data_IF_849185619790
#
_entry.id   IF_849185619790
#
_cell.length_a   1.000
_cell.length_b   1.000
_cell.length_c   1.000
_cell.angle_alpha   90.00
_cell.angle_beta   90.00
_cell.angle_gamma   90.00
#
_symmetry.space_group_name_H-M   'P 1'
#
loop_
_entity.id
_entity.type
_entity.pdbx_description
1 polymer ?
#
# COMPACT_ATOMS: atom_id res chain seq x y z
N UNK A 1 -0.69 -2.77 60.96
CA UNK A 1 0.59 -2.71 60.41
C UNK A 1 0.28 -2.00 59.16
N UNK A 2 0.94 -0.70 58.92
CA UNK A 2 1.69 -0.03 57.84
C UNK A 2 2.22 -1.20 56.65
N UNK A 3 2.55 -1.23 55.44
CA UNK A 3 2.59 -0.04 54.60
C UNK A 3 2.42 -0.79 52.95
N UNK A 4 1.83 0.44 51.85
CA UNK A 4 2.33 0.43 50.66
C UNK A 4 2.79 -0.32 49.66
N UNK A 5 2.08 -0.40 48.48
CA UNK A 5 2.61 -0.41 47.45
C UNK A 5 1.36 -0.25 46.00
N UNK A 6 1.05 0.70 45.39
CA UNK A 6 0.43 0.91 44.82
C UNK A 6 0.35 2.74 43.96
N UNK A 7 2.02 2.34 43.04
CA UNK A 7 2.17 3.47 42.06
C UNK A 7 3.21 2.66 40.92
N UNK A 8 2.81 2.53 39.77
CA UNK A 8 3.28 2.17 38.52
C UNK A 8 2.61 1.78 37.83
N UNK A 9 1.55 2.65 36.85
CA UNK A 9 0.69 1.52 36.62
C UNK A 9 0.20 2.72 34.79
N UNK A 10 0.04 4.04 35.34
CA UNK A 10 -0.33 5.13 34.39
C UNK A 10 0.65 5.20 34.19
N UNK A 11 0.59 4.98 32.41
CA UNK A 11 1.59 5.70 31.11
C UNK A 11 1.78 5.47 30.20
N UNK A 12 1.19 3.82 29.62
CA UNK A 12 1.19 3.56 28.85
C UNK A 12 -0.22 3.42 27.43
N UNK A 13 -1.05 4.06 27.78
CA UNK A 13 -2.59 4.34 27.34
C UNK A 13 -2.74 5.82 26.83
N UNK A 14 -1.66 6.95 26.99
CA UNK A 14 -2.05 8.22 26.31
C UNK A 14 -1.23 7.99 24.85
N UNK A 15 -0.65 7.36 24.25
CA UNK A 15 0.30 7.12 22.95
C UNK A 15 -0.76 6.41 22.05
N UNK A 16 -1.83 5.76 22.48
CA UNK A 16 -2.71 4.55 21.51
C UNK A 16 -3.91 5.58 21.26
N UNK A 17 -4.47 6.31 21.83
CA UNK A 17 -5.40 7.32 21.70
C UNK A 17 -5.24 8.38 20.84
N UNK A 18 -4.41 8.97 20.49
CA UNK A 18 -4.21 9.82 19.40
C UNK A 18 -3.67 9.87 18.44
N UNK A 19 -3.22 8.11 18.04
CA UNK A 19 -3.39 7.80 16.42
C UNK A 19 -4.67 7.46 16.14
N UNK A 20 -5.88 6.84 17.26
CA UNK A 20 -7.00 6.14 16.59
C UNK A 20 -8.03 7.56 16.29
N UNK A 21 -7.88 8.72 17.15
CA UNK A 21 -8.62 10.06 16.41
C UNK A 21 -8.16 10.55 15.34
N UNK A 22 -6.90 10.76 14.80
CA UNK A 22 -6.83 10.67 13.47
C UNK A 22 -7.48 10.34 12.81
N UNK A 23 -8.25 8.83 12.66
CA UNK A 23 -8.65 8.03 11.33
C UNK A 23 -9.93 8.21 11.44
N UNK A 24 -10.77 8.52 11.92
CA UNK A 24 -12.35 8.89 11.93
C UNK A 24 -12.94 10.17 10.93
N UNK A 25 -12.11 10.34 9.99
CA UNK A 25 -12.25 11.77 8.99
C UNK A 25 -13.81 10.76 7.71
N UNK A 26 -14.33 11.60 8.14
CA UNK A 26 -15.72 11.31 6.56
C UNK A 26 -14.90 11.72 5.58
N UNK A 27 -15.27 11.42 4.62
CA UNK A 27 -15.48 11.84 2.83
C UNK A 27 -16.16 13.23 2.82
N UNK A 28 -15.87 14.44 1.49
CA UNK A 28 -16.15 14.65 1.06
C UNK A 28 -17.33 14.45 0.38
N UNK A 29 -18.74 14.88 -0.06
CA UNK A 29 -19.75 14.14 -0.84
C UNK A 29 -19.00 14.49 -2.75
N UNK A 30 -19.25 12.99 -2.97
CA UNK A 30 -18.61 13.60 -4.36
C UNK A 30 -19.26 14.46 -5.50
N UNK A 31 -20.47 15.06 -5.41
CA UNK A 31 -21.39 15.66 -6.35
C UNK A 31 -20.86 17.21 -6.09
N UNK A 32 -20.18 17.53 -4.97
CA UNK A 32 -19.76 18.79 -5.17
C UNK A 32 -18.40 19.09 -5.90
N UNK A 33 -17.64 17.83 -5.73
CA UNK A 33 -15.84 17.97 -6.20
C UNK A 33 -16.04 17.17 -7.53
N UNK A 34 -17.10 16.50 -8.31
CA UNK A 34 -16.82 15.99 -9.51
C UNK A 34 -16.34 16.84 -10.61
N UNK A 35 -17.05 18.07 -10.61
CA UNK A 35 -16.40 18.66 -11.81
C UNK A 35 -14.88 19.47 -11.71
N UNK A 36 -14.41 19.63 -10.22
CA UNK A 36 -13.21 19.70 -10.46
C UNK A 36 -12.41 18.72 -10.21
N UNK A 37 -12.67 17.79 -9.76
CA UNK A 37 -12.02 16.45 -9.82
C UNK A 37 -11.73 15.69 -11.55
N UNK A 38 -12.63 16.16 -12.24
CA UNK A 38 -12.84 15.82 -14.05
C UNK A 38 -11.51 16.98 -14.44
N UNK A 39 -11.38 18.06 -13.88
CA UNK A 39 -9.98 18.87 -14.54
C UNK A 39 -8.84 18.53 -14.02
N UNK A 40 -8.94 18.01 -12.45
CA UNK A 40 -7.75 17.67 -11.77
C UNK A 40 -7.35 16.20 -12.77
N UNK A 41 -7.92 15.46 -12.85
CA UNK A 41 -7.77 13.97 -13.66
C UNK A 41 -7.41 14.25 -15.24
N UNK A 42 -8.32 15.08 -15.72
CA UNK A 42 -7.31 16.19 -17.40
C UNK A 42 -6.20 16.27 -17.04
N UNK A 43 -5.90 16.95 -16.01
CA UNK A 43 -4.85 17.19 -15.92
C UNK A 43 -3.44 16.55 -15.69
N UNK A 44 -3.40 14.95 -14.98
CA UNK A 44 -3.06 14.24 -14.53
C UNK A 44 -2.78 13.40 -15.76
N UNK A 45 -3.82 12.92 -16.37
CA UNK A 45 -4.04 12.19 -17.81
C UNK A 45 -3.06 13.12 -18.63
N UNK A 46 -2.73 13.99 -19.34
CA UNK A 46 -2.04 15.09 -20.19
C UNK A 46 -0.48 15.16 -19.46
N UNK A 47 -0.46 14.93 -18.23
CA UNK A 47 0.74 15.33 -17.46
C UNK A 47 2.01 13.73 -17.46
N UNK A 48 3.06 13.68 -17.98
CA UNK A 48 4.10 12.87 -17.55
C UNK A 48 4.58 13.33 -15.71
N UNK A 49 4.51 12.13 -15.28
CA UNK A 49 4.86 12.03 -13.59
C UNK A 49 6.17 11.25 -14.14
N UNK A 50 7.10 11.76 -13.64
CA UNK A 50 8.57 11.16 -13.30
C UNK A 50 8.60 10.44 -14.45
N UNK A 51 8.74 11.45 -15.69
CA UNK A 51 8.91 10.78 -16.61
C UNK A 51 8.16 9.70 -17.83
N UNK A 52 6.76 9.79 -16.76
CA UNK A 52 6.10 8.70 -17.31
C UNK A 52 4.48 8.75 -17.29
N UNK A 53 3.55 7.83 -18.19
CA UNK A 53 2.15 8.70 -17.84
C UNK A 53 1.34 7.68 -17.08
N UNK A 54 1.43 7.34 -15.50
CA UNK A 54 0.78 6.54 -14.54
C UNK A 54 -0.66 6.26 -14.80
N UNK A 55 -1.20 7.29 -14.96
CA UNK A 55 -2.76 7.51 -14.70
C UNK A 55 -3.34 6.79 -16.07
N UNK A 56 -3.95 5.43 -15.94
CA UNK A 56 -4.35 4.78 -16.94
C UNK A 56 -6.28 5.64 -17.16
N UNK A 57 -7.31 5.30 -16.05
CA UNK A 57 -8.52 5.73 -16.24
C UNK A 57 -9.08 5.74 -14.70
N UNK A 58 -10.36 6.85 -14.80
CA UNK A 58 -11.00 6.53 -13.14
C UNK A 58 -12.39 6.05 -13.57
N UNK A 59 -12.78 4.87 -12.84
CA UNK A 59 -14.38 4.39 -12.85
C UNK A 59 -15.10 3.98 -11.34
N UNK A 60 -16.20 4.98 -11.33
CA UNK A 60 -16.41 5.22 -9.72
C UNK A 60 -15.39 5.86 -9.01
N UNK A 61 -15.51 5.05 -7.85
CA UNK A 61 -14.04 5.91 -6.97
C UNK A 61 -13.13 4.73 -7.05
N UNK A 62 -12.76 4.20 -8.27
CA UNK A 62 -11.70 3.78 -8.21
C UNK A 62 -10.87 4.32 -9.38
N UNK A 63 -9.63 4.67 -9.38
CA UNK A 63 -8.24 5.18 -10.26
C UNK A 63 -7.73 3.47 -10.84
N UNK A 64 -7.04 3.56 -12.09
CA UNK A 64 -6.51 2.56 -12.53
C UNK A 64 -5.39 2.90 -13.35
N UNK A 65 -4.09 2.76 -12.41
CA UNK A 65 -2.60 2.91 -13.33
C UNK A 65 -2.37 2.58 -14.79
N UNK A 66 -1.36 2.75 -15.43
CA UNK A 66 -1.05 2.42 -16.46
C UNK A 66 0.16 1.26 -15.53
N UNK A 67 0.57 0.31 -16.76
CA UNK A 67 2.10 -0.31 -16.11
C UNK A 67 3.13 0.33 -16.11
N UNK A 68 3.21 1.33 -16.69
CA UNK A 68 4.41 2.40 -16.18
C UNK A 68 4.49 3.00 -14.95
N UNK A 69 3.75 2.79 -14.29
CA UNK A 69 3.84 3.00 -12.97
C UNK A 69 4.61 1.73 -12.00
N UNK A 70 4.46 0.56 -12.49
CA UNK A 70 5.43 -0.84 -12.31
C UNK A 70 6.43 -0.39 -12.40
N UNK A 71 6.70 -0.19 -13.16
CA UNK A 71 8.48 0.38 -13.28
C UNK A 71 9.02 1.53 -12.37
N UNK A 72 8.33 2.49 -12.18
CA UNK A 72 8.74 3.20 -11.12
C UNK A 72 9.24 2.74 -9.90
N UNK A 73 10.84 3.30 -9.32
CA UNK A 73 10.78 3.34 -7.67
C UNK A 73 10.25 3.50 -6.91
N UNK A 74 10.91 3.28 -5.16
CA UNK A 74 9.65 3.49 -4.51
C UNK A 74 9.03 5.05 -4.03
N UNK A 75 10.32 6.03 -4.71
CA UNK A 75 10.37 7.46 -4.28
C UNK A 75 8.92 8.33 -5.50
N UNK A 76 9.56 7.83 -6.83
CA UNK A 76 8.65 8.18 -7.42
C UNK A 76 7.58 7.76 -7.63
N UNK A 77 6.79 6.41 -6.75
CA UNK A 77 5.59 5.74 -6.82
C UNK A 77 4.95 6.48 -5.71
N UNK A 78 5.78 7.09 -4.59
CA UNK A 78 5.51 7.36 -3.28
C UNK A 78 4.72 9.18 -4.17
N UNK A 79 5.89 9.64 -4.74
CA UNK A 79 5.65 10.74 -5.68
C UNK A 79 4.34 11.15 -6.32
N UNK A 80 4.09 9.91 -7.01
CA UNK A 80 2.74 9.65 -8.39
C UNK A 80 1.62 9.57 -7.03
N UNK A 81 1.60 8.25 -6.00
CA UNK A 81 0.64 8.57 -4.96
C UNK A 81 0.61 10.04 -4.33
N UNK A 82 1.54 10.50 -4.07
CA UNK A 82 0.86 12.12 -3.59
C UNK A 82 0.21 12.66 -4.52
N UNK A 83 0.69 12.84 -6.03
CA UNK A 83 0.38 13.06 -6.59
C UNK A 83 -1.98 12.74 -6.98
N UNK A 84 -1.78 12.07 -6.40
CA UNK A 84 -3.58 11.29 -6.50
C UNK A 84 -4.12 11.73 -5.24
N UNK A 85 -3.73 12.49 -5.00
CA UNK A 85 -4.19 13.49 -3.01
C UNK A 85 -3.80 12.32 -2.29
N UNK A 86 -3.50 11.27 -2.00
CA UNK A 86 -2.87 10.52 -1.25
C UNK A 86 -2.22 10.93 -0.13
N UNK A 87 -1.95 11.90 -0.17
CA UNK A 87 -0.68 12.78 1.11
C UNK A 87 -1.69 13.34 2.06
N UNK A 88 -1.55 13.49 3.61
CA UNK A 88 -2.35 14.39 4.08
C UNK A 88 -1.77 15.30 3.78
N UNK A 89 -2.83 16.21 3.39
CA UNK A 89 -2.46 18.00 3.56
C UNK A 89 -1.98 18.61 2.20
N UNK A 90 -1.65 17.49 1.16
CA UNK A 90 -1.63 17.81 -0.46
C UNK A 90 -2.51 18.66 -1.03
N UNK A 91 -3.78 18.78 -0.47
CA UNK A 91 -4.37 19.42 -0.84
C UNK A 91 -4.79 20.73 -1.76
N UNK A 92 -3.05 21.37 -1.82
CA UNK A 92 -3.18 22.76 -2.28
C UNK A 92 -3.04 22.84 -3.94
N UNK A 93 -2.69 21.51 -4.66
CA UNK A 93 -2.78 21.53 -5.91
C UNK A 93 -4.28 21.42 -6.39
N UNK A 94 -5.28 21.30 -5.49
CA UNK A 94 -6.60 20.71 -5.60
C UNK A 94 -7.53 21.99 -5.02
N UNK A 95 -7.04 22.69 -4.17
CA UNK A 95 -7.84 23.93 -3.80
C UNK A 95 -7.25 24.82 -4.96
N UNK A 96 -6.56 25.17 -5.77
CA UNK A 96 -6.48 26.14 -7.04
C UNK A 96 -6.76 25.77 -8.19
N UNK A 97 -7.42 24.79 -8.09
CA UNK A 97 -8.79 24.65 -9.22
C UNK A 97 -9.94 25.22 -9.25
N UNK A 98 -10.25 25.13 -7.61
CA UNK A 98 -11.78 25.42 -7.26
C UNK A 98 -11.87 27.00 -7.41
N UNK A 99 -13.44 27.30 -7.84
CA UNK A 99 -13.91 28.95 -7.57
C UNK A 99 -13.75 29.29 -6.20
N UNK A 100 -13.69 30.38 -5.69
CA UNK A 100 -13.98 30.74 -4.74
C UNK A 100 -15.27 30.61 -3.80
N UNK A 101 -16.33 30.03 -4.35
CA UNK A 101 -17.34 29.95 -4.55
C UNK A 101 -17.29 27.95 -3.86
N UNK A 102 -16.59 27.59 -4.42
CA UNK A 102 -16.38 25.69 -4.06
C UNK A 102 -15.36 25.83 -2.75
N UNK A 103 -14.81 26.74 -3.00
CA UNK A 103 -13.90 26.59 -1.70
C UNK A 103 -14.68 27.03 -0.57
N UNK A 104 -15.37 28.19 -0.32
CA UNK A 104 -16.16 28.55 0.39
C UNK A 104 -17.40 27.13 1.07
N UNK A 105 -17.72 26.39 -0.10
CA UNK A 105 -18.81 25.28 0.07
C UNK A 105 -17.91 24.38 0.73
N UNK A 106 -16.63 24.35 0.70
CA UNK A 106 -15.65 22.61 0.94
C UNK A 106 -15.53 23.12 2.45
N UNK A 107 -14.86 24.18 2.36
CA UNK A 107 -14.11 25.04 3.76
C UNK A 107 -15.38 24.78 5.15
N UNK A 108 -16.89 24.55 4.80
CA UNK A 108 -17.93 24.68 5.63
C UNK A 108 -18.25 22.91 5.60
N UNK A 109 -17.57 22.41 4.96
CA UNK A 109 -17.87 21.38 5.02
C UNK A 109 -16.49 20.16 5.95
N UNK A 110 -16.85 19.26 7.22
CA UNK A 110 -15.66 18.49 7.70
C UNK A 110 -15.63 17.04 6.94
N UNK A 111 -14.68 17.39 6.70
CA UNK A 111 -14.03 16.12 6.11
C UNK A 111 -12.41 16.20 5.21
N UNK A 112 -12.26 14.98 4.58
CA UNK A 112 -11.17 14.57 3.84
C UNK A 112 -12.06 14.79 2.36
N UNK A 113 -10.87 15.44 1.63
CA UNK A 113 -11.47 14.78 0.35
C UNK A 113 -11.06 13.49 -0.34
N UNK A 114 -12.72 13.13 -1.34
CA UNK A 114 -12.60 11.67 -1.84
C UNK A 114 -11.27 11.01 -2.15
N UNK A 115 -10.67 9.72 -1.15
CA UNK A 115 -9.55 8.81 -1.34
C UNK A 115 -10.68 8.03 -2.55
N UNK A 116 -10.02 7.62 -3.58
CA UNK A 116 -10.62 7.00 -4.09
C UNK A 116 -9.31 5.50 -4.06
N UNK A 117 -10.05 4.02 -4.25
CA UNK A 117 -9.32 3.36 -4.36
C UNK A 117 -7.88 3.31 -5.50
N UNK A 118 -7.29 3.12 -5.41
CA UNK A 118 -6.11 2.83 -6.46
C UNK A 118 -5.44 1.46 -6.78
N UNK A 119 -5.75 1.41 -7.90
CA UNK A 119 -5.41 -0.31 -8.41
C UNK A 119 -4.19 -0.15 -9.61
N UNK A 120 -3.24 -0.83 -9.57
CA UNK A 120 -2.50 -0.91 -10.49
C UNK A 120 -2.92 -1.45 -11.70
N UNK A 121 -2.34 -1.82 -13.20
CA UNK A 121 -3.12 -2.00 -14.19
C UNK A 121 -3.17 -3.28 -14.10
N UNK A 122 -2.62 -4.68 -13.40
CA UNK A 122 -2.75 -5.75 -13.14
C UNK A 122 -4.14 -5.91 -12.74
N UNK A 123 -4.89 -4.78 -11.84
CA UNK A 123 -5.74 -5.20 -10.69
C UNK A 123 -5.48 -5.34 -9.57
N UNK A 124 -4.35 -5.34 -8.73
CA UNK A 124 -3.91 -5.17 -7.70
C UNK A 124 -4.25 -3.70 -6.95
N UNK A 125 -4.84 -3.61 -5.95
CA UNK A 125 -4.91 -2.29 -5.11
C UNK A 125 -3.39 -2.22 -4.40
N UNK A 126 -3.24 -1.12 -4.70
CA UNK A 126 -2.02 -0.64 -4.39
C UNK A 126 -2.34 0.63 -3.16
N UNK A 127 -3.50 1.57 -3.27
CA UNK A 127 -4.07 2.07 -1.83
C UNK A 127 -5.47 1.87 -1.39
N UNK A 128 -5.71 2.42 -0.55
CA UNK A 128 -7.48 2.18 -0.63
C UNK A 128 -7.63 3.81 0.51
N UNK A 129 -8.73 3.86 0.02
CA UNK A 129 -9.96 4.53 0.47
C UNK A 129 -10.73 4.67 1.75
N UNK A 130 -10.21 3.52 2.51
CA UNK A 130 -10.85 3.08 3.73
C UNK A 130 -10.38 4.28 5.12
N UNK A 131 -9.58 4.74 5.49
CA UNK A 131 -9.36 5.57 6.18
C UNK A 131 -7.90 6.54 6.30
N UNK A 132 -8.13 7.50 7.13
CA UNK A 132 -7.31 8.44 6.78
C UNK A 132 -5.46 7.86 6.68
N UNK A 133 -5.62 6.88 7.58
CA UNK A 133 -4.00 6.42 8.02
C UNK A 133 -3.50 5.60 6.70
N UNK A 134 -4.60 4.87 5.95
CA UNK A 134 -3.79 4.23 4.98
C UNK A 134 -3.98 4.70 3.45
N UNK A 135 -4.24 6.41 3.15
CA UNK A 135 -4.39 6.64 2.06
C UNK A 135 -2.62 6.44 1.22
N UNK A 136 -1.75 6.61 1.69
CA UNK A 136 -0.46 6.93 0.71
C UNK A 136 0.16 5.30 1.07
N UNK A 137 -0.08 4.28 1.76
CA UNK A 137 0.60 3.30 1.75
C UNK A 137 0.52 2.51 0.52
N UNK A 138 1.68 2.37 -0.10
CA UNK A 138 2.13 1.16 -0.84
C UNK A 138 2.09 -0.02 -0.05
N UNK A 139 0.56 -0.75 -0.65
CA UNK A 139 0.03 -2.31 -0.02
C UNK A 139 0.93 -3.41 -0.52
N UNK A 140 1.50 -4.24 0.58
CA UNK A 140 2.17 -5.33 0.73
C UNK A 140 0.52 -6.06 0.51
N UNK A 141 1.29 -7.70 -0.32
CA UNK A 141 -0.13 -8.77 0.02
C UNK A 141 -0.36 -9.29 1.24
N UNK A 142 0.72 -9.16 2.22
CA UNK A 142 0.19 -9.21 3.85
C UNK A 142 -1.03 -7.99 3.94
N UNK A 143 -0.75 -7.18 3.86
CA UNK A 143 -2.00 -6.22 3.92
C UNK A 143 -2.97 -6.54 2.71
N UNK A 144 -2.67 -6.63 1.91
CA UNK A 144 -3.97 -7.32 0.47
C UNK A 144 -4.90 -8.05 1.53
N UNK A 145 -4.33 -9.17 1.95
CA UNK A 145 -4.54 -10.21 2.23
C UNK A 145 -5.63 -10.05 3.21
N UNK A 146 -5.35 -8.78 3.75
CA UNK A 146 -6.49 -8.61 5.06
C UNK A 146 -7.67 -7.94 4.42
N UNK A 147 -7.77 -7.73 3.46
CA UNK A 147 -9.13 -6.53 3.30
C UNK A 147 -10.29 -7.17 3.14
N UNK A 148 -10.09 -7.89 3.05
CA UNK A 148 -11.79 -9.24 2.27
C UNK A 148 -12.16 -9.12 4.04
N UNK A 149 -11.06 -9.66 5.34
CA UNK A 149 -11.53 -9.33 7.02
C UNK A 149 -12.32 -8.07 7.25
N UNK A 150 -11.45 -7.17 6.60
CA UNK A 150 -12.28 -5.79 6.95
C UNK A 150 -13.69 -5.39 5.99
N UNK A 151 -14.19 -6.27 5.50
CA UNK A 151 -15.50 -5.92 4.56
C UNK A 151 -15.11 -5.84 3.37
N UNK A 152 -14.07 -5.22 3.23
CA UNK A 152 -13.37 -4.55 1.39
C UNK A 152 -13.29 -5.43 0.35
N UNK A 153 -14.22 -5.71 -0.53
CA UNK A 153 -13.87 -6.26 -1.55
C UNK A 153 -13.19 -6.24 -2.48
N UNK A 154 -12.29 -6.51 -2.96
CA UNK A 154 -11.35 -6.48 -3.89
C UNK A 154 -11.33 -7.13 -5.65
N UNK A 155 -11.60 -6.63 -6.27
CA UNK A 155 -11.80 -7.89 -7.87
C UNK A 155 -9.85 -7.95 -8.22
N UNK A 156 -9.57 -8.85 -7.80
CA UNK A 156 -8.02 -9.32 -8.31
C UNK A 156 -8.44 -10.74 -9.61
N UNK A 157 -6.89 -10.25 -10.84
CA UNK A 157 -7.39 -10.66 -11.98
C UNK A 157 -6.17 -11.42 -11.54
N UNK A 158 -6.66 -13.17 -11.80
CA UNK A 158 -5.88 -13.95 -11.03
C UNK A 158 -5.26 -14.94 -12.70
N UNK A 159 -4.00 -13.43 -13.38
CA UNK A 159 -3.51 -14.43 -14.34
C UNK A 159 -2.43 -15.86 -14.40
N UNK A 160 -2.08 -15.82 -13.05
CA UNK A 160 -1.23 -16.92 -12.78
C UNK A 160 -2.02 -17.71 -11.58
N UNK A 161 -2.66 -18.54 -11.88
CA UNK A 161 -3.54 -19.20 -10.57
C UNK A 161 -2.62 -20.19 -9.86
N UNK A 162 -2.48 -20.37 -8.70
CA UNK A 162 -1.78 -21.48 -7.95
C UNK A 162 -3.04 -21.76 -6.83
N UNK A 163 -2.80 -23.59 -6.93
CA UNK A 163 -3.88 -24.13 -5.74
C UNK A 163 -3.30 -23.99 -4.48
N UNK A 164 -4.05 -24.24 -3.69
CA UNK A 164 -4.14 -24.19 -2.01
C UNK A 164 -2.66 -24.81 -1.88
N UNK A 165 -2.44 -26.10 -2.16
CA UNK A 165 -1.65 -26.99 -1.62
C UNK A 165 -0.28 -26.65 -2.12
N UNK A 166 0.09 -26.08 -3.09
CA UNK A 166 1.13 -25.71 -3.64
C UNK A 166 1.60 -24.27 -2.89
N UNK A 167 0.71 -23.33 -2.43
CA UNK A 167 1.42 -22.11 -1.69
C UNK A 167 1.16 -22.72 -0.38
N UNK A 168 0.78 -23.70 0.26
CA UNK A 168 0.94 -24.03 1.56
C UNK A 168 2.29 -25.12 1.48
N UNK A 169 2.45 -25.21 0.55
CA UNK A 169 3.94 -26.72 0.55
C UNK A 169 4.92 -24.95 0.62
N UNK A 170 4.95 -24.32 -0.34
CA UNK A 170 5.89 -22.60 -0.02
C UNK A 170 6.21 -22.52 1.50
N UNK A 171 4.72 -21.83 1.35
CA UNK A 171 4.63 -21.54 3.16
C UNK A 171 4.98 -22.32 4.32
N UNK A 172 5.40 -23.38 3.94
CA UNK A 172 5.39 -24.49 5.40
C UNK A 172 7.16 -24.63 4.87
N UNK A 173 7.59 -24.19 4.01
CA UNK A 173 8.90 -24.16 3.44
C UNK A 173 9.83 -23.23 4.33
N UNK A 174 9.04 -22.26 4.13
CA UNK A 174 9.67 -20.96 4.56
C UNK A 174 9.24 -20.98 5.90
N UNK A 175 7.83 -21.23 6.76
CA UNK A 175 8.10 -20.85 7.96
C UNK A 175 9.06 -22.16 8.88
N UNK A 176 9.17 -23.49 8.29
CA UNK A 176 9.45 -24.29 9.22
C UNK A 176 11.49 -23.83 8.98
N UNK A 177 11.54 -22.88 8.15
CA UNK A 177 13.17 -21.90 8.08
C UNK A 177 13.25 -20.80 9.16
N UNK A 178 12.03 -19.56 8.75
CA UNK A 178 12.43 -19.28 10.00
C UNK A 178 11.69 -18.93 10.83
N UNK A 179 11.02 -19.87 11.34
CA UNK A 179 10.33 -20.20 12.84
C UNK A 179 9.29 -18.88 12.62
N UNK A 180 8.13 -19.38 13.43
CA UNK A 180 6.67 -19.02 13.39
C UNK A 180 6.91 -17.82 14.58
N UNK A 181 7.54 -17.50 15.06
CA UNK A 181 8.31 -16.50 16.15
C UNK A 181 8.27 -15.61 15.09
N UNK A 182 8.77 -15.49 14.14
CA UNK A 182 8.98 -14.36 13.58
C UNK A 182 7.53 -13.70 12.33
N UNK A 183 6.54 -14.58 12.69
CA UNK A 183 5.33 -14.23 12.48
C UNK A 183 4.40 -12.86 12.30
N UNK A 184 4.42 -12.09 11.70
CA UNK A 184 4.18 -10.33 11.71
C UNK A 184 4.78 -9.75 11.21
N UNK A 185 6.38 -9.60 11.40
CA UNK A 185 7.71 -9.06 11.09
C UNK A 185 7.58 -9.61 9.67
N UNK A 186 7.86 -10.74 9.27
CA UNK A 186 7.45 -11.53 7.83
C UNK A 186 6.36 -12.06 6.85
N UNK A 187 6.54 -11.89 5.93
CA UNK A 187 5.35 -12.65 5.72
C UNK A 187 5.16 -13.24 4.15
N UNK A 188 4.65 -14.07 3.60
CA UNK A 188 4.78 -14.96 2.17
C UNK A 188 3.63 -15.05 1.78
N UNK A 189 3.01 -14.73 0.69
CA UNK A 189 2.46 -14.82 -0.03
C UNK A 189 2.36 -14.93 -2.07
N UNK A 190 1.49 -15.69 -2.54
CA UNK A 190 1.31 -15.68 -3.50
C UNK A 190 0.56 -14.56 -4.54
N UNK A 191 1.15 -13.70 -5.10
CA UNK A 191 0.93 -12.08 -6.23
C UNK A 191 0.24 -13.20 -7.61
N UNK A 192 -0.99 -13.48 -7.55
CA UNK A 192 -1.56 -14.47 -9.09
C UNK A 192 -2.08 -12.92 -9.98
N UNK A 193 -1.46 -12.23 -10.29
CA UNK A 193 -1.72 -10.96 -11.03
C UNK A 193 -0.17 -11.01 -11.55
N UNK A 194 0.95 -11.61 -11.50
CA UNK A 194 2.18 -11.27 -11.73
C UNK A 194 2.92 -12.72 -11.46
N UNK A 195 2.69 -13.75 -11.03
CA UNK A 195 3.08 -15.24 -10.90
C UNK A 195 4.60 -15.24 -10.25
N UNK A 196 4.49 -15.02 -8.92
CA UNK A 196 5.57 -14.57 -8.30
C UNK A 196 4.96 -14.72 -6.46
N UNK A 197 5.99 -15.42 -5.51
CA UNK A 197 5.80 -14.68 -4.15
C UNK A 197 6.28 -13.90 -3.54
N UNK A 198 5.43 -12.94 -3.31
CA UNK A 198 5.48 -11.85 -2.64
C UNK A 198 6.73 -12.37 -0.85
N UNK A 199 7.53 -11.52 -0.88
CA UNK A 199 7.91 -11.94 0.61
C UNK A 199 8.21 -10.25 1.45
N UNK A 200 6.98 -10.01 2.45
CA UNK A 200 7.31 -8.74 2.96
C UNK A 200 8.38 -8.99 4.40
N UNK A 201 9.23 -8.23 4.65
CA UNK A 201 10.43 -8.48 5.59
C UNK A 201 10.25 -6.95 6.53
N UNK A 202 10.81 -6.74 7.65
CA UNK A 202 10.53 -5.73 8.58
C UNK A 202 11.60 -4.52 8.06
N UNK A 203 12.69 -5.27 7.63
CA UNK A 203 13.70 -3.96 6.94
C UNK A 203 14.85 -4.57 6.06
N UNK A 204 15.67 -3.44 5.16
CA UNK A 204 16.54 -3.86 4.41
C UNK A 204 17.80 -5.12 4.76
N UNK A 205 18.03 -5.06 6.42
CA UNK A 205 19.30 -6.17 6.86
C UNK A 205 18.24 -7.44 7.35
N UNK A 206 17.19 -7.96 6.46
CA UNK A 206 16.82 -9.32 6.53
C UNK A 206 17.46 -10.42 6.72
N UNK A 207 18.15 -11.02 7.67
CA UNK A 207 18.94 -11.90 7.39
C UNK A 207 18.48 -13.32 7.84
N UNK A 208 17.31 -12.91 8.23
CA UNK A 208 16.69 -14.68 8.20
C UNK A 208 16.40 -15.16 6.91
N UNK A 209 16.48 -14.20 5.77
CA UNK A 209 15.94 -15.33 4.42
C UNK A 209 17.56 -15.84 3.99
N UNK A 210 18.52 -16.09 4.56
CA UNK A 210 19.61 -16.10 4.39
C UNK A 210 19.54 -17.62 4.35
N UNK A 211 18.55 -18.28 5.43
CA UNK A 211 18.77 -19.39 5.19
C UNK A 211 17.40 -20.47 4.75
N UNK A 212 16.69 -19.48 4.12
CA UNK A 212 15.15 -19.60 3.52
C UNK A 212 15.70 -20.12 1.99
N UNK A 213 16.69 -19.06 1.54
CA UNK A 213 17.34 -19.61 -0.12
C UNK A 213 17.61 -20.43 -0.24
N UNK A 214 18.50 -21.04 0.34
CA UNK A 214 19.23 -22.95 -0.36
C UNK A 214 17.84 -23.67 0.14
N UNK A 215 16.58 -23.55 0.57
CA UNK A 215 15.57 -24.30 0.62
C UNK A 215 14.25 -23.58 -0.06
N UNK A 216 14.18 -22.67 -0.74
CA UNK A 216 13.38 -22.20 -1.32
C UNK A 216 13.18 -22.94 -2.81
N UNK A 217 12.20 -23.47 -3.13
CA UNK A 217 11.94 -23.74 -4.71
C UNK A 217 12.11 -23.11 -5.32
N UNK A 218 12.91 -23.41 -6.25
CA UNK A 218 13.53 -22.68 -7.31
C UNK A 218 13.04 -22.40 -8.72
N UNK A 219 11.82 -23.24 -9.19
CA UNK A 219 11.19 -23.08 -9.79
C UNK A 219 10.14 -21.66 -10.09
N UNK A 220 9.95 -20.99 -8.16
CA UNK A 220 9.05 -19.60 -8.46
C UNK A 220 10.24 -18.66 -8.01
N UNK A 221 9.57 -17.47 -8.56
CA UNK A 221 10.40 -15.95 -8.44
C UNK A 221 9.70 -15.51 -6.87
N UNK A 222 10.62 -14.93 -6.47
CA UNK A 222 10.15 -14.12 -5.08
C UNK A 222 10.71 -12.83 -5.30
N UNK A 223 10.19 -11.95 -4.57
CA UNK A 223 10.06 -10.47 -4.94
C UNK A 223 10.27 -10.16 -2.85
N UNK A 224 11.16 -9.22 -3.15
CA UNK A 224 11.56 -9.34 -1.33
C UNK A 224 10.63 -7.39 -1.52
N UNK A 225 10.61 -7.59 -0.27
CA UNK A 225 9.66 -6.09 -0.31
C UNK A 225 9.55 -5.53 0.89
N UNK A 226 10.07 -4.56 1.55
CA UNK A 226 9.69 -4.04 2.66
C UNK A 226 8.81 -2.64 2.35
N UNK A 227 7.84 -2.82 2.99
CA UNK A 227 6.96 -1.10 3.50
C UNK A 227 6.74 -1.01 1.97
N UNK A 228 6.07 -1.66 1.33
CA UNK A 228 5.74 -1.93 -0.44
C UNK A 228 6.72 -1.55 -1.39
N UNK A 229 8.40 -1.41 -0.95
CA UNK A 229 8.95 -1.47 -1.75
C UNK A 229 9.80 -2.46 -2.31
N UNK A 230 9.97 -2.47 -3.31
CA UNK A 230 10.84 -3.52 -4.47
C UNK A 230 12.24 -3.28 -3.64
N UNK A 231 13.03 -4.78 -3.06
CA UNK A 231 14.33 -4.37 -2.65
C UNK A 231 15.21 -5.35 -3.81
N UNK A 232 14.65 -6.84 -4.00
CA UNK A 232 15.30 -7.46 -4.99
C UNK A 232 14.40 -8.48 -5.24
N UNK A 233 14.68 -9.39 -6.75
CA UNK A 233 14.06 -10.37 -7.09
C UNK A 233 15.05 -11.64 -6.56
N UNK A 234 14.54 -12.81 -6.33
CA UNK A 234 15.62 -13.96 -5.77
C UNK A 234 14.99 -15.07 -7.35
N UNK A 235 15.50 -15.68 -8.02
CA UNK A 235 15.17 -16.83 -8.92
C UNK A 235 16.19 -17.41 -9.36
N UNK A 236 16.19 -18.72 -9.17
CA UNK A 236 16.81 -20.31 -9.40
C UNK A 236 18.04 -19.44 -8.80
N UNK A 237 18.60 -19.37 -7.43
CA UNK A 237 19.83 -19.04 -6.77
C UNK A 237 20.58 -17.47 -6.79
N UNK A 238 19.91 -16.53 -7.67
CA UNK A 238 20.24 -15.46 -8.39
C UNK A 238 19.22 -14.18 -7.84
N UNK A 239 19.91 -13.32 -7.10
CA UNK A 239 19.12 -12.55 -6.58
C UNK A 239 20.03 -10.77 -7.56
N UNK A 240 18.56 -10.33 -8.31
CA UNK A 240 18.38 -8.89 -8.73
C UNK A 240 17.83 -8.19 -8.28
N UNK A 241 19.05 -6.80 -7.77
CA UNK A 241 18.40 -5.65 -6.71
C UNK A 241 17.98 -4.60 -7.77
N UNK A 242 16.80 -4.03 -7.36
CA UNK A 242 16.26 -3.01 -7.75
C UNK A 242 16.93 -1.81 -7.49
N UNK A 243 17.46 -1.24 -8.01
CA UNK A 243 18.23 0.21 -8.18
C UNK A 243 17.98 0.72 -6.68
N UNK A 244 18.68 0.44 -5.41
CA UNK A 244 18.69 0.81 -3.85
C UNK A 244 19.01 2.20 -4.15
N UNK A 245 17.60 3.19 -3.58
CA UNK A 245 18.32 4.59 -3.19
C UNK A 245 19.20 4.73 -2.17
N UNK A 246 20.52 5.75 -2.46
CA UNK A 246 20.91 6.31 -1.79
C UNK A 246 20.03 6.86 -1.24
N UNK A 247 20.57 7.11 0.19
CA UNK A 247 19.48 7.64 1.71
C UNK A 247 19.48 9.13 1.13
#
# INVERSE_FOLDING_TARGET
>A
MKAHSLVAGMLCWGAVQLAAQACDERFLPGEALAPVMQKYLQKLQSTAWEGVYPFERMEGQAIYLSEDFEDLNARQKRHVLSLLLLDYGAYQPFLSLLSPQQRQQISRQQGSMLPYTVYAADGRVVSLAYNACNRLTLLTEYERSRLGFLGIETERRQRYPMSRWQQEEVKKVFWNTLGYDKAGDYWLAWVPEQGYFEINVPDLGHKALLDFWPKAPDYYRYLVVADGTRLYSYFRGQKTYFETQQP
#
